data_IF_515491725513
#
_entry.id   IF_515491725513
#
_cell.length_a   1.000
_cell.length_b   1.000
_cell.length_c   1.000
_cell.angle_alpha   90.00
_cell.angle_beta   90.00
_cell.angle_gamma   90.00
#
_symmetry.space_group_name_H-M   'P 1'
#
loop_
_entity.id
_entity.type
_entity.pdbx_description
1 polymer ?
#
# COMPACT_ATOMS: atom_id res chain seq x y z
N UNK A 1 12.28 -24.53 -12.90
CA UNK A 1 11.60 -24.35 -11.71
C UNK A 1 11.29 -23.07 -11.69
N UNK A 2 9.59 -23.25 -11.96
CA UNK A 2 8.19 -22.13 -11.73
C UNK A 2 8.24 -21.92 -10.16
N UNK A 3 8.53 -20.60 -9.90
CA UNK A 3 8.99 -19.80 -8.24
C UNK A 3 7.65 -19.68 -8.02
N UNK A 4 7.17 -19.50 -6.54
CA UNK A 4 5.67 -19.50 -6.10
C UNK A 4 6.18 -18.16 -5.36
N UNK A 5 4.87 -17.28 -5.73
CA UNK A 5 4.61 -15.52 -5.14
C UNK A 5 3.45 -16.22 -4.47
N UNK A 6 3.97 -15.19 -3.02
CA UNK A 6 2.99 -14.91 -2.52
C UNK A 6 2.59 -13.77 -2.09
N UNK A 7 1.04 -13.32 -2.54
CA UNK A 7 0.33 -11.99 -2.77
C UNK A 7 -0.68 -11.66 -1.60
N UNK A 8 -0.83 -10.89 -0.87
CA UNK A 8 -1.55 -10.73 0.39
C UNK A 8 -2.50 -9.07 -0.29
N UNK A 9 -3.55 -9.60 -0.49
CA UNK A 9 -4.48 -7.94 -0.80
C UNK A 9 -5.48 -8.03 1.15
N UNK A 10 -5.56 -6.65 1.50
CA UNK A 10 -5.68 -6.73 2.70
C UNK A 10 -6.75 -4.72 2.82
N UNK A 11 -7.49 -4.66 3.39
CA UNK A 11 -8.17 -3.49 3.87
C UNK A 11 -7.53 -3.13 5.61
N UNK A 12 -7.08 -2.65 5.93
CA UNK A 12 -6.41 -2.32 7.17
C UNK A 12 -7.61 -1.24 8.12
N UNK A 13 -7.49 -1.29 9.46
CA UNK A 13 -7.80 -0.04 9.82
C UNK A 13 -6.65 1.17 10.36
N UNK A 14 -7.40 2.56 10.74
CA UNK A 14 -6.64 3.41 10.81
C UNK A 14 -6.00 2.94 12.35
N UNK A 15 -4.65 4.12 12.34
CA UNK A 15 -4.07 4.45 13.54
C UNK A 15 -4.91 4.40 14.80
N UNK A 16 -4.56 3.44 15.79
CA UNK A 16 -5.34 3.45 17.03
C UNK A 16 -3.86 3.49 18.19
N UNK A 17 -4.58 2.47 19.20
CA UNK A 17 -3.76 2.28 20.03
C UNK A 17 -3.09 0.95 19.53
N UNK A 18 -1.46 0.57 20.58
CA UNK A 18 -0.87 -0.65 20.08
C UNK A 18 -1.47 -1.71 20.20
N UNK A 19 -2.57 -1.99 20.93
CA UNK A 19 -3.49 -3.14 21.10
C UNK A 19 -4.28 -3.86 20.18
N UNK A 20 -4.85 -2.53 19.65
CA UNK A 20 -6.10 -1.95 18.63
C UNK A 20 -6.10 -1.43 17.43
N UNK A 21 -6.36 -1.88 16.56
CA UNK A 21 -6.39 -0.95 14.91
C UNK A 21 -5.32 -1.57 14.62
N UNK A 22 -4.81 -0.59 13.63
CA UNK A 22 -3.45 -0.93 12.28
C UNK A 22 -2.09 -1.77 12.98
N UNK A 23 -1.74 -1.23 14.31
CA UNK A 23 -0.61 -1.60 14.70
C UNK A 23 -0.42 -2.89 14.99
N UNK A 24 -1.95 -3.32 15.75
CA UNK A 24 -1.88 -4.56 15.88
C UNK A 24 -2.23 -5.73 14.83
N UNK A 25 -2.95 -5.12 13.67
CA UNK A 25 -3.52 -6.20 12.32
C UNK A 25 -1.79 -5.95 12.12
N UNK A 26 -1.03 -4.98 11.42
CA UNK A 26 0.12 -4.91 11.00
C UNK A 26 1.27 -5.77 11.61
N UNK A 27 1.05 -5.88 12.86
CA UNK A 27 2.17 -7.02 13.83
C UNK A 27 1.64 -8.71 13.60
N UNK A 28 0.21 -8.55 13.65
CA UNK A 28 -0.19 -9.59 13.62
C UNK A 28 0.06 -10.95 12.08
N UNK A 29 0.33 -9.67 10.68
CA UNK A 29 0.34 -10.14 9.39
C UNK A 29 1.65 -10.57 9.25
N UNK A 30 2.78 -9.77 9.89
CA UNK A 30 4.47 -9.57 10.30
C UNK A 30 4.48 -11.24 10.85
N UNK A 31 3.93 -11.48 11.66
CA UNK A 31 3.91 -12.76 12.62
C UNK A 31 3.54 -14.00 11.29
N UNK A 32 2.67 -13.96 10.85
CA UNK A 32 2.14 -14.99 9.42
C UNK A 32 2.82 -14.97 9.13
N UNK A 33 3.94 -13.69 8.48
CA UNK A 33 4.48 -14.03 7.28
C UNK A 33 6.16 -14.47 7.36
N UNK A 34 6.26 -14.02 8.76
CA UNK A 34 7.81 -14.35 9.05
C UNK A 34 8.41 -15.56 8.67
N UNK A 35 7.66 -16.53 8.66
CA UNK A 35 8.06 -18.20 7.87
C UNK A 35 8.35 -18.40 6.51
N UNK A 36 7.87 -17.42 5.63
CA UNK A 36 7.76 -17.60 4.19
C UNK A 36 8.90 -17.21 3.57
N UNK A 37 9.74 -17.92 2.58
CA UNK A 37 11.02 -17.65 2.06
C UNK A 37 10.48 -17.19 0.89
N UNK A 38 9.37 -17.04 0.19
CA UNK A 38 8.76 -16.85 -1.08
C UNK A 38 8.86 -15.03 -1.42
N UNK A 39 9.02 -14.63 -2.67
CA UNK A 39 8.73 -13.55 -2.73
C UNK A 39 7.42 -12.78 -2.44
N UNK A 40 6.68 -12.00 -1.59
CA UNK A 40 6.31 -11.32 -1.43
C UNK A 40 5.81 -10.06 -1.77
N UNK A 41 4.28 -9.75 -2.53
CA UNK A 41 3.51 -8.88 -2.82
C UNK A 41 2.46 -8.66 -1.50
N UNK A 42 2.54 -6.71 -1.36
CA UNK A 42 1.11 -6.82 0.02
C UNK A 42 0.76 -5.38 -0.99
N UNK A 43 -0.49 -5.66 -0.97
CA UNK A 43 -1.97 -5.16 -1.61
C UNK A 43 -3.20 -4.42 -0.62
N UNK A 44 -3.28 -3.15 -0.83
CA UNK A 44 -4.33 -2.65 -0.51
C UNK A 44 -4.50 -1.41 0.55
N UNK A 45 -5.50 -1.01 1.20
CA UNK A 45 -5.82 -0.05 2.22
C UNK A 45 -5.35 0.41 2.90
N UNK A 46 -4.56 0.90 3.76
CA UNK A 46 -3.74 0.67 4.65
C UNK A 46 -4.35 1.80 6.16
N UNK A 47 -5.29 2.57 5.19
CA UNK A 47 -5.97 3.88 6.26
C UNK A 47 -4.74 4.74 6.81
N UNK A 48 -3.86 4.28 6.25
CA UNK A 48 -2.84 5.09 7.13
C UNK A 48 -1.54 5.87 5.75
N UNK A 49 -2.01 7.51 6.27
CA UNK A 49 -1.18 7.98 5.16
C UNK A 49 0.57 7.72 5.02
N UNK A 50 1.23 8.54 3.73
CA UNK A 50 2.60 8.09 3.66
C UNK A 50 2.95 9.14 5.17
N UNK A 51 4.39 8.97 5.67
CA UNK A 51 5.00 9.39 6.35
C UNK A 51 4.28 9.63 8.15
N UNK A 52 2.99 8.60 7.78
CA UNK A 52 2.45 8.84 9.41
C UNK A 52 2.86 7.67 9.83
N UNK A 53 2.94 7.69 11.47
CA UNK A 53 3.36 6.37 12.29
C UNK A 53 3.04 5.07 11.83
N UNK A 54 1.76 4.79 11.32
CA UNK A 54 1.39 3.74 10.73
C UNK A 54 2.16 3.23 9.60
N UNK A 55 2.05 4.02 8.60
CA UNK A 55 3.20 4.17 7.31
C UNK A 55 4.65 3.59 8.20
N UNK A 56 5.16 4.53 9.04
CA UNK A 56 6.75 4.24 9.50
C UNK A 56 6.81 2.42 10.33
N UNK A 57 5.46 2.24 10.75
CA UNK A 57 6.02 0.96 10.77
C UNK A 57 5.59 0.00 9.99
N UNK A 58 5.55 0.20 8.73
CA UNK A 58 5.95 -0.83 7.42
C UNK A 58 6.71 -0.46 6.91
N UNK A 59 7.43 0.66 6.95
CA UNK A 59 8.86 0.76 6.51
C UNK A 59 9.29 0.45 6.80
N UNK A 60 9.91 0.15 8.63
CA UNK A 60 10.51 -0.30 9.45
C UNK A 60 10.61 -1.58 9.69
N UNK A 61 9.47 -2.61 8.81
CA UNK A 61 9.17 -4.00 8.99
C UNK A 61 10.57 -4.81 8.74
N UNK A 62 10.25 -6.19 9.02
CA UNK A 62 11.41 -7.13 8.70
C UNK A 62 11.29 -7.73 7.54
N UNK A 63 9.83 -7.58 6.83
CA UNK A 63 9.72 -7.98 5.82
C UNK A 63 10.38 -7.62 4.69
N UNK A 64 11.37 -9.11 3.86
CA UNK A 64 11.87 -8.08 3.00
C UNK A 64 11.02 -7.78 1.29
N UNK A 65 9.69 -6.47 1.64
CA UNK A 65 9.53 -5.54 1.12
C UNK A 65 9.68 -4.28 0.77
N UNK A 66 8.74 -3.81 -0.18
CA UNK A 66 9.68 -2.26 0.08
C UNK A 66 8.57 -1.37 -1.14
N UNK A 67 8.39 -0.10 -0.86
CA UNK A 67 7.08 0.66 -1.38
C UNK A 67 7.59 0.95 -2.63
N UNK A 68 6.48 0.22 -3.86
CA UNK A 68 6.38 0.68 -5.38
C UNK A 68 6.50 1.88 -5.67
N UNK A 69 5.41 2.50 -5.02
CA UNK A 69 5.82 4.41 -5.11
C UNK A 69 7.12 4.73 -4.88
N UNK A 70 7.92 4.77 -4.11
CA UNK A 70 9.23 5.30 -3.60
C UNK A 70 10.57 4.62 -4.56
N UNK A 71 10.27 3.56 -4.92
CA UNK A 71 11.37 3.12 -6.10
C UNK A 71 10.87 2.84 -7.14
N UNK A 72 9.82 3.42 -7.77
CA UNK A 72 9.80 3.49 -8.93
C UNK A 72 10.33 4.23 -10.12
N UNK A 73 10.85 3.61 -11.34
CA UNK A 73 11.69 5.01 -12.24
C UNK A 73 11.21 5.72 -12.44
N UNK A 74 9.62 5.47 -13.07
CA UNK A 74 8.62 6.36 -13.54
C UNK A 74 7.42 6.56 -12.36
N UNK A 75 6.94 7.55 -11.81
CA UNK A 75 5.46 8.19 -11.26
C UNK A 75 4.65 8.57 -12.11
N UNK A 76 3.36 8.25 -11.96
CA UNK A 76 1.97 9.10 -12.42
C UNK A 76 0.71 9.13 -11.39
N UNK A 77 1.35 10.66 -10.78
CA UNK A 77 -0.11 9.96 -9.59
C UNK A 77 1.08 10.08 -8.74
N UNK A 78 0.30 10.25 -7.32
CA UNK A 78 0.29 9.59 -5.84
C UNK A 78 -1.02 9.33 -5.29
N UNK A 79 -1.44 10.37 -4.93
CA UNK A 79 -2.87 10.19 -4.29
C UNK A 79 -3.66 9.20 -4.87
N UNK A 80 -3.95 8.23 -3.69
CA UNK A 80 -4.86 7.39 -4.11
C UNK A 80 -6.98 7.82 -3.78
N UNK A 81 -6.48 8.76 -2.85
CA UNK A 81 -8.16 9.41 -2.41
C UNK A 81 -7.97 10.67 -2.86
N UNK A 82 -8.78 11.60 -3.02
CA UNK A 82 -8.66 12.99 -2.63
C UNK A 82 -10.27 13.58 -2.16
N UNK A 83 -10.11 14.23 -0.70
CA UNK A 83 -11.17 15.42 -0.55
C UNK A 83 -12.32 14.16 0.19
N UNK A 84 -13.31 14.13 0.77
CA UNK A 84 -14.24 13.36 1.54
C UNK A 84 -14.43 11.42 0.78
N UNK A 85 -14.31 10.65 2.01
CA UNK A 85 -14.07 9.21 1.66
C UNK A 85 -14.86 8.67 2.42
N UNK A 86 -15.39 7.38 2.62
CA UNK A 86 -16.36 6.53 3.52
C UNK A 86 -15.02 6.86 5.06
N UNK A 87 -15.57 6.49 5.45
CA UNK A 87 -15.01 6.79 7.28
C UNK A 87 -13.94 7.96 7.28
N UNK A 88 -13.50 8.54 6.54
CA UNK A 88 -12.67 10.00 6.24
C UNK A 88 -13.89 11.50 6.13
N UNK A 89 -15.26 11.44 6.24
CA UNK A 89 -16.00 12.81 6.11
C UNK A 89 -15.01 14.26 5.83
N UNK A 90 -14.42 14.20 7.05
CA UNK A 90 -13.91 15.65 7.48
C UNK A 90 -12.31 15.58 6.67
N UNK A 91 -11.66 14.48 5.78
CA UNK A 91 -10.82 15.05 4.79
C UNK A 91 -11.29 15.46 3.63
N UNK A 92 -9.94 16.91 3.26
CA UNK A 92 -10.33 17.30 2.29
C UNK A 92 -8.99 17.87 1.84
N UNK A 93 -7.91 16.78 2.01
CA UNK A 93 -6.36 16.62 1.62
C UNK A 93 -6.52 15.37 0.28
N UNK A 94 -5.23 15.71 -0.15
CA UNK A 94 -5.59 14.32 -1.10
C UNK A 94 -4.20 13.50 -0.59
N UNK A 95 -4.79 12.18 -0.20
CA UNK A 95 -3.74 11.35 0.25
C UNK A 95 -3.35 9.99 -0.58
N UNK A 96 -2.95 9.31 0.17
CA UNK A 96 -2.13 8.16 -0.38
C UNK A 96 -2.09 7.42 0.69
N UNK A 97 -3.21 6.13 0.98
CA UNK A 97 -3.41 5.46 1.61
C UNK A 97 -3.63 3.75 1.20
N UNK A 98 -3.66 3.48 0.02
CA UNK A 98 -3.78 2.27 -0.74
C UNK A 98 -2.15 1.91 -1.44
N UNK A 99 -1.60 1.41 -1.61
CA UNK A 99 -0.35 0.52 -1.37
C UNK A 99 -0.12 -0.44 -1.87
N UNK A 100 1.17 -0.52 -2.41
CA UNK A 100 1.54 -2.26 -3.15
C UNK A 100 3.04 -1.91 -2.91
N UNK A 101 3.37 -2.76 -1.78
CA UNK A 101 4.72 -3.16 -1.56
C UNK A 101 4.94 -4.41 -2.32
N UNK A 102 6.40 -4.18 -2.71
CA UNK A 102 6.72 -5.19 -3.64
C UNK A 102 8.10 -5.89 -3.13
N UNK A 103 8.82 -6.85 -3.48
CA UNK A 103 9.90 -7.33 -2.85
C UNK A 103 11.08 -6.48 -2.82
N UNK A 104 12.16 -6.35 -2.29
CA UNK A 104 13.17 -5.75 -2.42
C UNK A 104 14.25 -5.43 -3.20
N UNK A 105 14.39 -6.95 -3.66
CA UNK A 105 14.77 -6.87 -5.19
C UNK A 105 14.23 -6.84 -6.51
N UNK A 106 13.07 -6.51 -6.32
CA UNK A 106 12.10 -6.44 -7.19
C UNK A 106 12.56 -4.77 -8.08
N UNK A 107 12.47 -4.68 -9.01
CA UNK A 107 12.48 -3.80 -10.50
C UNK A 107 11.23 -3.22 -10.65
N UNK A 108 10.77 -2.16 -10.12
CA UNK A 108 9.84 -1.36 -10.21
C UNK A 108 9.89 -0.20 -11.79
N UNK A 109 9.52 -0.55 -12.76
CA UNK A 109 9.35 0.43 -13.78
C UNK A 109 8.62 1.60 -13.99
N UNK A 110 7.17 0.89 -13.36
CA UNK A 110 6.13 1.90 -13.20
C UNK A 110 5.17 1.84 -12.41
N UNK A 111 4.52 3.23 -11.50
CA UNK A 111 3.96 3.26 -10.44
C UNK A 111 2.76 4.28 -11.06
N UNK A 112 1.83 3.77 -11.65
CA UNK A 112 0.66 5.10 -12.16
C UNK A 112 -0.48 4.66 -11.32
N UNK A 113 -1.13 6.12 -10.81
CA UNK A 113 -2.96 5.96 -10.45
C UNK A 113 -3.37 6.19 -11.32
N UNK A 114 -4.94 5.14 -11.57
CA UNK A 114 -6.18 4.98 -12.50
C UNK A 114 -6.72 5.18 -11.86
N UNK A 115 -8.34 5.71 -12.66
CA UNK A 115 -9.28 6.27 -12.18
C UNK A 115 -9.21 6.99 -11.12
N UNK A 116 -8.86 8.21 -11.58
CA UNK A 116 -8.31 9.66 -10.77
C UNK A 116 -9.04 10.53 -11.89
N UNK A 117 -9.78 10.30 -12.67
CA UNK A 117 -10.12 11.13 -13.76
C UNK A 117 -9.14 12.12 -14.71
N UNK A 118 -8.25 11.19 -14.55
CA UNK A 118 -6.88 12.29 -15.54
C UNK A 118 -7.19 11.79 -16.93
N UNK A 119 -6.60 10.56 -16.83
CA UNK A 119 -7.13 9.49 -18.27
C UNK A 119 -7.85 8.57 -18.11
N UNK A 120 -8.28 7.97 -17.16
CA UNK A 120 -9.72 7.11 -17.32
C UNK A 120 -10.34 7.78 -15.86
N UNK A 121 -11.88 7.76 -15.61
CA UNK A 121 -12.60 7.98 -15.14
C UNK A 121 -12.73 7.84 -13.92
N UNK A 122 -13.10 8.76 -13.09
CA UNK A 122 -13.41 8.33 -11.43
C UNK A 122 -14.40 6.97 -11.38
N UNK A 123 -14.09 5.46 -10.66
CA UNK A 123 -15.30 4.91 -10.63
C UNK A 123 -15.38 4.65 -9.14
N UNK A 124 -14.91 4.86 -8.32
CA UNK A 124 -14.92 4.92 -6.76
C UNK A 124 -14.08 5.99 -5.76
N UNK A 125 -14.38 5.86 -4.84
CA UNK A 125 -13.62 7.33 -3.97
C UNK A 125 -12.58 6.81 -3.52
N UNK A 126 -12.43 5.69 -3.73
CA UNK A 126 -9.85 5.61 -4.33
C UNK A 126 -10.03 5.08 -5.31
N UNK A 127 -8.47 5.43 -5.56
CA UNK A 127 -8.46 5.49 -6.94
C UNK A 127 -7.52 4.02 -7.50
N UNK A 128 -7.43 3.40 -8.54
CA UNK A 128 -6.54 2.21 -8.66
C UNK A 128 -5.21 2.59 -8.76
N UNK A 129 -4.27 1.59 -8.27
CA UNK A 129 -2.80 1.24 -8.96
C UNK A 129 -2.89 0.55 -9.85
N UNK A 130 -1.87 0.88 -10.68
CA UNK A 130 -0.81 -0.21 -11.50
C UNK A 130 0.67 0.14 -11.36
N UNK A 131 0.77 -1.20 -11.24
CA UNK A 131 2.20 -1.09 -10.66
C UNK A 131 3.13 -2.07 -12.00
N UNK A 132 4.06 -1.88 -12.91
CA UNK A 132 4.73 -2.34 -13.88
C UNK A 132 5.86 -2.79 -13.53
N UNK A 133 5.96 -4.22 -13.40
CA UNK A 133 7.76 -4.78 -12.67
C UNK A 133 8.41 -5.31 -14.20
N UNK A 134 9.80 -5.12 -13.65
CA UNK A 134 10.70 -5.52 -15.03
C UNK A 134 11.32 -7.02 -14.62
#
# INVERSE_FOLDING_TARGET
>A
SKGTLTVVSGHFSWWETPCTGFAYEWLQLEKYLATGQQPLVILGDLNNPAGTTGYQLVENSYLPIQDAFVVAEETSGEATVEKKIDGWEENEAALRIDYAFVPKQWHVRKYEVIFDGRKTPIVSDHFGLLIQLK
#
